data_IF_179670018603
#
_entry.id   IF_179670018603
#
_cell.length_a   1.000
_cell.length_b   1.000
_cell.length_c   1.000
_cell.angle_alpha   90.00
_cell.angle_beta   90.00
_cell.angle_gamma   90.00
#
_symmetry.space_group_name_H-M   'P 1'
#
loop_
_entity.id
_entity.type
_entity.pdbx_description
1 polymer ?
#
# COMPACT_ATOMS: atom_id res chain seq x y z
N UNK A 1 26.67 -15.54 7.96
CA UNK A 1 25.45 -16.11 9.23
C UNK A 1 26.40 -16.75 9.68
N UNK A 2 26.05 -16.58 11.51
CA UNK A 2 26.55 -17.16 12.65
C UNK A 2 26.00 -17.83 13.02
N UNK A 3 25.63 -19.34 12.51
CA UNK A 3 24.92 -20.64 13.02
C UNK A 3 25.87 -21.34 14.04
N UNK A 4 25.44 -21.89 15.42
CA UNK A 4 26.29 -23.28 16.50
C UNK A 4 24.66 -24.25 16.20
N UNK A 5 25.62 -25.74 16.86
CA UNK A 5 25.03 -26.45 17.36
C UNK A 5 24.12 -25.82 18.26
N UNK A 6 22.70 -26.72 18.60
CA UNK A 6 21.97 -26.27 19.68
C UNK A 6 22.89 -26.90 20.83
N UNK A 7 22.56 -27.07 21.55
CA UNK A 7 22.78 -27.56 23.19
C UNK A 7 22.11 -28.51 23.52
N UNK A 8 22.53 -30.04 24.05
CA UNK A 8 21.68 -30.90 24.82
C UNK A 8 20.57 -30.23 25.35
N UNK A 9 19.24 -30.66 24.52
CA UNK A 9 17.57 -30.47 25.40
C UNK A 9 17.40 -28.70 25.47
N UNK A 10 18.07 -28.35 24.23
CA UNK A 10 17.50 -27.21 24.05
C UNK A 10 16.74 -26.83 22.44
N UNK A 11 16.06 -26.02 22.21
CA UNK A 11 15.34 -25.85 20.80
C UNK A 11 15.47 -24.24 20.55
N UNK A 12 15.40 -23.81 19.19
CA UNK A 12 15.95 -22.47 18.78
C UNK A 12 14.64 -21.67 18.94
N UNK A 13 15.15 -20.45 19.54
CA UNK A 13 13.73 -19.22 19.55
C UNK A 13 13.14 -19.56 18.47
N UNK A 14 11.89 -19.23 18.11
CA UNK A 14 11.18 -19.13 16.67
C UNK A 14 11.64 -17.74 15.93
N UNK A 15 12.02 -16.67 17.35
CA UNK A 15 11.54 -15.12 16.47
C UNK A 15 13.38 -14.88 16.44
N UNK A 16 14.27 -14.95 17.30
CA UNK A 16 15.47 -14.60 17.31
C UNK A 16 16.42 -15.55 17.06
N UNK A 17 15.79 -17.07 17.29
CA UNK A 17 16.81 -18.00 16.49
C UNK A 17 17.98 -18.27 17.81
N UNK A 18 18.00 -17.35 18.81
CA UNK A 18 19.13 -18.08 19.47
C UNK A 18 18.78 -19.48 20.68
N UNK A 19 19.25 -20.72 20.74
CA UNK A 19 19.34 -21.14 22.17
C UNK A 19 18.25 -20.72 22.79
N UNK A 20 17.66 -21.99 23.61
CA UNK A 20 16.56 -21.69 25.03
C UNK A 20 16.04 -23.17 25.06
N UNK A 21 15.89 -22.91 26.70
CA UNK A 21 15.41 -24.28 27.28
C UNK A 21 14.16 -24.54 26.91
N UNK A 22 13.59 -25.51 26.30
CA UNK A 22 11.99 -25.61 25.92
C UNK A 22 11.09 -25.44 26.94
N UNK A 23 10.38 -24.68 26.93
CA UNK A 23 8.75 -23.98 27.38
C UNK A 23 7.90 -24.78 26.30
N UNK A 24 7.09 -23.74 26.01
CA UNK A 24 6.06 -24.06 24.94
C UNK A 24 6.73 -24.55 23.44
N UNK A 25 6.68 -26.02 23.15
CA UNK A 25 7.13 -26.42 21.90
C UNK A 25 6.12 -26.21 20.85
N UNK A 26 6.51 -25.41 19.73
CA UNK A 26 5.98 -24.88 18.86
C UNK A 26 6.44 -26.14 17.70
N UNK A 27 5.45 -26.61 16.42
CA UNK A 27 5.98 -27.76 15.44
C UNK A 27 5.74 -26.88 14.47
N UNK A 28 7.03 -26.13 13.89
CA UNK A 28 6.57 -25.66 12.34
C UNK A 28 6.58 -26.56 10.96
N UNK A 29 6.06 -26.79 10.30
CA UNK A 29 6.23 -28.19 9.01
C UNK A 29 6.14 -26.93 7.88
N UNK A 30 7.62 -27.17 7.99
CA UNK A 30 8.52 -26.88 6.88
C UNK A 30 8.04 -27.59 5.01
N UNK A 31 7.45 -26.94 3.94
CA UNK A 31 8.10 -27.99 2.76
C UNK A 31 9.33 -28.39 2.36
N UNK A 32 9.64 -29.53 2.36
CA UNK A 32 10.60 -29.68 1.41
C UNK A 32 11.12 -29.12 0.10
N UNK A 33 12.03 -28.11 0.47
CA UNK A 33 12.59 -27.47 -0.71
C UNK A 33 13.97 -28.69 -1.27
N UNK A 34 14.07 -28.14 -2.73
CA UNK A 34 15.83 -28.79 -3.09
C UNK A 34 16.43 -27.48 -2.48
N UNK A 35 17.75 -28.37 -2.44
CA UNK A 35 19.07 -26.92 -1.87
C UNK A 35 19.36 -25.63 -3.05
N UNK A 36 18.53 -26.47 -4.31
CA UNK A 36 18.61 -25.29 -5.23
C UNK A 36 16.95 -24.17 -5.37
N UNK A 37 16.76 -24.52 -4.79
CA UNK A 37 15.11 -23.57 -3.66
C UNK A 37 14.24 -24.02 -4.65
N UNK A 38 14.26 -24.61 -5.86
CA UNK A 38 12.80 -25.46 -5.72
C UNK A 38 11.85 -26.58 -5.17
N UNK A 39 10.79 -26.08 -5.70
CA UNK A 39 9.95 -27.18 -4.64
C UNK A 39 10.27 -28.72 -5.68
N UNK A 40 9.96 -29.81 -4.61
CA UNK A 40 10.12 -30.93 -4.82
C UNK A 40 8.82 -31.76 -5.76
N UNK A 41 8.94 -32.32 -6.48
CA UNK A 41 7.74 -32.96 -7.62
C UNK A 41 7.15 -33.93 -6.50
N UNK A 42 7.41 -34.54 -5.63
CA UNK A 42 7.36 -35.83 -5.14
C UNK A 42 7.25 -34.86 -3.54
N UNK A 43 5.98 -36.14 -2.92
CA UNK A 43 5.40 -35.59 -1.44
C UNK A 43 6.79 -36.14 -0.36
N UNK A 44 7.78 -35.61 -0.14
CA UNK A 44 8.72 -35.98 0.71
C UNK A 44 7.50 -35.35 1.97
N UNK A 45 7.80 -36.23 2.98
CA UNK A 45 7.43 -35.80 4.15
C UNK A 45 7.75 -34.20 5.02
N UNK A 46 6.82 -33.26 4.80
CA UNK A 46 7.35 -32.12 5.77
C UNK A 46 8.09 -32.18 7.16
N UNK A 47 9.39 -31.34 6.76
CA UNK A 47 10.45 -31.05 8.14
C UNK A 47 9.27 -30.53 8.96
N UNK A 48 9.50 -31.10 9.89
CA UNK A 48 8.77 -30.69 11.34
C UNK A 48 10.30 -30.02 12.35
N UNK A 49 10.05 -28.57 12.32
CA UNK A 49 10.91 -28.14 13.27
C UNK A 49 10.01 -27.88 14.55
N UNK A 50 10.85 -28.67 15.79
CA UNK A 50 10.64 -28.14 17.07
C UNK A 50 10.91 -26.82 17.51
N UNK A 51 10.61 -25.75 17.84
CA UNK A 51 11.16 -24.45 18.03
C UNK A 51 10.36 -23.94 19.81
N UNK A 52 10.91 -23.13 20.29
CA UNK A 52 10.38 -22.61 21.47
C UNK A 52 10.53 -20.98 21.80
N UNK A 53 9.98 -20.72 22.42
CA UNK A 53 10.26 -18.78 22.88
C UNK A 53 11.68 -18.70 23.96
N UNK A 54 12.50 -18.17 23.63
CA UNK A 54 13.77 -17.57 24.26
C UNK A 54 12.60 -16.37 25.65
N UNK A 55 13.22 -16.24 27.05
CA UNK A 55 12.30 -15.11 27.60
C UNK A 55 12.37 -13.51 27.46
N UNK A 56 12.99 -13.25 26.24
CA UNK A 56 12.90 -12.06 25.72
C UNK A 56 12.06 -12.06 24.46
N UNK A 57 12.17 -13.27 23.58
CA UNK A 57 10.64 -13.24 22.76
C UNK A 57 9.48 -13.05 23.24
N UNK A 58 9.33 -13.75 24.57
CA UNK A 58 7.84 -14.76 25.22
C UNK A 58 7.87 -13.06 26.01
N UNK A 59 8.19 -12.10 26.52
CA UNK A 59 8.40 -10.59 26.85
C UNK A 59 7.98 -9.78 25.58
N UNK A 60 8.00 -9.86 24.59
CA UNK A 60 7.49 -9.30 23.37
C UNK A 60 6.57 -9.75 22.55
N UNK A 61 6.19 -11.22 22.90
CA UNK A 61 5.01 -11.35 22.36
C UNK A 61 4.18 -10.71 23.23
N UNK A 62 3.89 -10.98 24.92
CA UNK A 62 3.41 -10.18 25.74
C UNK A 62 3.00 -9.30 25.77
N UNK A 63 4.00 -8.17 25.39
CA UNK A 63 3.69 -6.74 24.86
C UNK A 63 3.23 -6.49 23.01
N UNK A 64 3.19 -7.51 22.76
CA UNK A 64 2.50 -7.49 21.57
C UNK A 64 0.89 -7.72 21.42
N UNK A 65 0.49 -8.41 22.54
CA UNK A 65 -0.74 -9.21 22.88
C UNK A 65 -1.15 -7.93 23.56
N UNK A 66 -0.63 -7.57 24.65
CA UNK A 66 -1.30 -5.91 25.32
C UNK A 66 -1.58 -4.73 24.48
N UNK A 67 -0.78 -4.48 23.43
CA UNK A 67 -0.72 -3.40 22.35
C UNK A 67 -2.04 -3.93 21.37
N UNK A 68 -2.24 -4.82 20.99
CA UNK A 68 -3.22 -5.48 20.03
C UNK A 68 -4.63 -5.45 21.08
N UNK A 69 -4.67 -5.53 22.42
CA UNK A 69 -5.76 -5.81 23.15
C UNK A 69 -5.73 -4.28 23.41
N UNK A 70 -5.42 -3.10 23.72
CA UNK A 70 -5.24 -1.86 23.42
C UNK A 70 -5.96 -1.31 22.47
N UNK A 71 -5.49 -1.73 21.20
CA UNK A 71 -6.29 -1.05 20.17
C UNK A 71 -7.46 -1.75 19.37
N UNK A 72 -8.96 -1.86 20.14
CA UNK A 72 -9.87 -2.73 19.41
C UNK A 72 -10.12 -2.72 17.98
N UNK A 73 -9.88 -1.37 17.40
CA UNK A 73 -9.78 -0.95 16.13
C UNK A 73 -9.26 -1.91 15.11
N UNK A 74 -8.04 -2.55 15.50
CA UNK A 74 -6.79 -3.39 14.83
C UNK A 74 -7.35 -4.64 14.85
N UNK A 75 -7.89 -5.32 16.11
CA UNK A 75 -8.54 -6.28 16.27
C UNK A 75 -9.45 -6.74 15.66
N UNK A 76 -10.53 -5.57 15.28
CA UNK A 76 -11.73 -5.57 14.51
C UNK A 76 -11.41 -5.85 13.19
N UNK A 77 -10.20 -5.48 13.00
CA UNK A 77 -10.47 -5.72 11.24
C UNK A 77 -9.31 -6.77 11.20
N UNK A 78 -8.56 -7.30 11.79
CA UNK A 78 -7.53 -8.32 11.64
C UNK A 78 -8.13 -9.92 12.39
N UNK A 79 -8.31 -9.83 13.13
CA UNK A 79 -9.14 -10.86 14.49
C UNK A 79 -8.14 -10.53 15.54
N UNK A 80 -8.11 -10.99 16.45
CA UNK A 80 -7.55 -10.94 17.59
C UNK A 80 -5.81 -11.54 17.26
N UNK A 81 -5.85 -12.96 16.82
CA UNK A 81 -4.97 -13.92 16.62
C UNK A 81 -3.87 -13.02 15.88
N UNK A 82 -4.06 -12.78 14.86
CA UNK A 82 -3.56 -11.84 13.49
C UNK A 82 -3.07 -10.66 13.67
N UNK A 83 -3.89 -9.56 14.94
CA UNK A 83 -4.00 -8.62 15.44
C UNK A 83 -2.38 -8.62 16.26
N UNK A 84 -2.54 -9.73 16.96
CA UNK A 84 -0.98 -10.34 18.05
C UNK A 84 0.13 -10.30 17.19
N UNK A 85 0.05 -11.16 16.16
CA UNK A 85 1.37 -11.23 15.42
C UNK A 85 1.43 -10.16 14.87
N UNK A 86 0.80 -9.50 14.07
CA UNK A 86 0.82 -7.89 13.37
C UNK A 86 2.01 -7.42 14.30
N UNK A 87 1.35 -6.72 15.45
CA UNK A 87 1.81 -5.84 16.68
C UNK A 87 3.05 -6.54 17.14
N UNK A 88 3.60 -8.06 17.18
CA UNK A 88 4.55 -8.65 17.22
C UNK A 88 5.71 -8.54 16.24
N UNK A 89 5.11 -8.62 15.11
CA UNK A 89 6.10 -8.62 13.45
C UNK A 89 6.67 -6.92 14.05
N UNK A 90 5.45 -5.63 14.46
CA UNK A 90 6.44 -4.32 14.56
C UNK A 90 7.08 -4.26 15.69
N UNK A 91 6.70 -5.18 16.96
CA UNK A 91 7.98 -4.36 17.92
C UNK A 91 9.66 -5.41 17.50
N UNK A 92 9.50 -6.84 16.86
CA UNK A 92 10.65 -7.47 16.13
C UNK A 92 11.46 -5.81 15.14
N UNK A 93 10.52 -5.41 14.38
CA UNK A 93 11.20 -4.60 13.60
C UNK A 93 11.28 -3.70 13.93
N UNK A 94 11.08 -3.31 15.08
CA UNK A 94 11.57 -1.71 15.57
C UNK A 94 12.92 -2.09 16.42
N UNK A 95 12.57 -3.19 17.13
CA UNK A 95 14.31 -3.52 17.55
C UNK A 95 15.57 -3.79 16.97
N UNK A 96 14.77 -4.48 16.04
CA UNK A 96 16.06 -4.51 14.59
C UNK A 96 16.43 -3.21 13.91
N UNK A 97 15.88 -2.21 13.65
CA UNK A 97 16.05 -1.19 12.61
C UNK A 97 16.15 0.04 13.34
N UNK A 98 15.51 0.15 14.89
CA UNK A 98 15.63 1.22 15.60
C UNK A 98 15.65 0.62 17.04
N UNK A 99 17.21 0.29 17.81
CA UNK A 99 17.26 -0.41 18.63
C UNK A 99 17.47 0.53 19.59
N UNK A 100 17.85 1.82 19.43
CA UNK A 100 17.85 3.27 20.90
C UNK A 100 16.63 3.45 20.95
N UNK A 101 15.29 3.15 19.90
CA UNK A 101 13.95 3.36 20.42
C UNK A 101 13.23 2.81 21.08
N UNK A 102 12.88 3.49 22.34
CA UNK A 102 11.84 2.55 22.61
C UNK A 102 10.35 2.06 22.11
N UNK A 103 10.16 0.82 22.71
CA UNK A 103 8.77 0.30 22.15
C UNK A 103 7.67 0.99 22.03
N UNK A 104 6.81 1.34 21.24
CA UNK A 104 5.57 2.04 21.39
C UNK A 104 4.78 1.43 22.93
N UNK A 105 4.35 2.88 22.92
CA UNK A 105 3.52 2.89 24.42
C UNK A 105 2.23 1.94 24.26
N UNK A 106 1.16 0.95 25.14
CA UNK A 106 -0.02 0.83 24.67
C UNK A 106 -1.17 1.98 24.26
N UNK A 107 -0.63 3.34 24.65
CA UNK A 107 -1.79 4.41 24.26
C UNK A 107 -0.98 5.41 23.13
N UNK A 108 0.18 5.17 22.05
CA UNK A 108 -0.23 5.02 20.82
C UNK A 108 -1.68 5.23 20.11
N UNK A 109 -2.00 6.51 19.34
CA UNK A 109 -2.88 6.09 18.81
C UNK A 109 -3.38 4.99 17.41
N UNK A 110 -4.34 4.76 17.55
CA UNK A 110 -4.76 3.87 16.07
C UNK A 110 -4.17 4.20 14.86
N UNK A 111 -4.41 5.82 14.44
CA UNK A 111 -3.61 5.75 13.05
C UNK A 111 -2.08 5.75 13.59
N UNK A 112 -1.23 5.57 14.36
CA UNK A 112 -0.03 5.84 14.29
C UNK A 112 0.22 4.55 14.47
N UNK A 113 -0.38 3.28 15.27
CA UNK A 113 -0.40 1.71 15.20
C UNK A 113 -0.81 1.39 13.66
N UNK A 114 -1.79 1.73 13.05
CA UNK A 114 -2.05 1.49 11.84
C UNK A 114 -1.09 1.53 10.66
N UNK A 115 -0.06 2.85 10.66
CA UNK A 115 1.00 2.98 10.25
C UNK A 115 2.57 2.13 10.23
N UNK A 116 2.27 1.47 11.77
CA UNK A 116 3.52 1.05 11.78
C UNK A 116 3.20 -0.46 11.42
N UNK A 117 1.83 -1.17 11.47
CA UNK A 117 1.64 -2.48 11.23
C UNK A 117 1.87 -2.50 10.21
N UNK A 118 1.27 -1.18 8.98
CA UNK A 118 1.22 -1.55 7.48
C UNK A 118 2.91 -1.97 6.93
N UNK A 119 3.88 -1.25 7.40
CA UNK A 119 4.98 -1.11 6.91
C UNK A 119 5.87 -1.84 7.82
N UNK A 120 5.59 -2.35 8.99
CA UNK A 120 6.69 -3.67 9.77
C UNK A 120 5.98 -4.46 9.79
N UNK A 121 5.07 -4.74 10.28
CA UNK A 121 4.92 -6.37 10.40
C UNK A 121 5.06 -7.05 9.63
N UNK A 122 4.68 -7.12 8.72
CA UNK A 122 5.04 -8.18 7.35
C UNK A 122 7.40 -8.47 7.47
N UNK A 123 7.78 -6.90 7.62
CA UNK A 123 9.01 -7.42 7.45
C UNK A 123 9.93 -7.77 8.86
N UNK A 124 9.19 -7.69 10.22
CA UNK A 124 9.25 -8.35 11.51
C UNK A 124 9.30 -9.36 11.25
N UNK A 125 8.29 -10.12 10.98
CA UNK A 125 7.59 -11.39 10.95
C UNK A 125 8.65 -12.08 9.79
N UNK A 126 8.56 -11.77 9.04
CA UNK A 126 9.79 -11.92 7.86
C UNK A 126 11.45 -12.14 8.30
N UNK A 127 11.79 -11.61 9.53
CA UNK A 127 13.03 -11.52 10.21
C UNK A 127 12.85 -12.62 11.58
N UNK A 128 11.59 -13.20 11.86
CA UNK A 128 11.79 -14.48 12.48
C UNK A 128 12.16 -15.81 11.99
N UNK A 129 13.15 -16.31 12.96
CA UNK A 129 13.92 -17.75 12.42
C UNK A 129 13.32 -18.63 11.96
N UNK A 130 11.74 -18.39 12.60
CA UNK A 130 10.74 -19.37 11.98
C UNK A 130 10.59 -19.36 10.70
N UNK A 131 10.80 -18.24 10.01
CA UNK A 131 10.66 -17.65 8.56
C UNK A 131 11.94 -17.91 7.59
N UNK A 132 13.26 -18.15 8.45
CA UNK A 132 14.11 -18.28 7.79
C UNK A 132 14.17 -19.52 6.74
N UNK A 133 14.70 -19.47 5.70
CA UNK A 133 15.33 -20.74 4.92
C UNK A 133 16.00 -21.45 5.34
N UNK A 134 16.99 -20.59 6.35
CA UNK A 134 17.79 -21.47 7.23
C UNK A 134 17.38 -22.14 8.36
N UNK A 135 16.27 -22.22 8.80
CA UNK A 135 16.44 -22.41 10.02
C UNK A 135 16.20 -24.44 9.78
N UNK A 136 17.76 -25.16 10.14
CA UNK A 136 17.82 -26.05 10.13
C UNK A 136 17.90 -26.83 11.40
N UNK A 137 17.08 -28.03 11.27
CA UNK A 137 17.27 -28.97 12.57
C UNK A 137 18.44 -29.32 13.58
N UNK A 138 18.45 -28.79 14.71
CA UNK A 138 20.03 -28.65 15.46
C UNK A 138 20.44 -27.72 15.52
N UNK A 139 20.26 -26.94 14.84
CA UNK A 139 21.05 -25.49 14.41
C UNK A 139 20.29 -24.22 15.39
N UNK A 140 21.14 -23.42 15.72
CA UNK A 140 20.59 -22.08 16.44
C UNK A 140 21.74 -20.55 16.24
N UNK A 141 20.98 -19.98 16.05
CA UNK A 141 21.76 -18.42 16.32
C UNK A 141 22.85 -18.13 17.39
N UNK A 142 24.20 -18.20 17.07
CA UNK A 142 24.73 -17.46 18.21
C UNK A 142 24.41 -16.33 19.34
N UNK A 143 24.11 -15.12 18.38
CA UNK A 143 23.16 -13.61 18.91
C UNK A 143 21.71 -13.74 18.61
N UNK A 144 21.16 -13.11 19.23
CA UNK A 144 19.95 -12.40 18.54
C UNK A 144 19.68 -12.07 17.63
N UNK A 145 19.02 -12.54 16.21
CA UNK A 145 18.89 -12.45 15.02
C UNK A 145 19.91 -12.29 14.10
N UNK A 146 21.78 -13.34 14.57
CA UNK A 146 22.52 -13.39 13.65
C UNK A 146 22.60 -13.86 12.82
N UNK A 147 21.21 -14.98 12.22
CA UNK A 147 20.85 -15.65 11.25
C UNK A 147 20.45 -14.39 10.11
N UNK A 148 20.12 -12.85 10.36
CA UNK A 148 19.84 -11.95 9.39
C UNK A 148 20.66 -11.87 8.54
N UNK A 149 20.75 -12.09 6.86
CA UNK A 149 22.15 -11.08 6.22
C UNK A 149 21.43 -9.86 6.18
N UNK A 150 22.35 -9.01 5.54
CA UNK A 150 22.19 -7.47 5.56
C UNK A 150 21.85 -7.12 4.20
N UNK A 151 21.21 -7.62 3.48
CA UNK A 151 19.38 -7.56 2.95
C UNK A 151 18.58 -7.61 3.97
N UNK A 152 18.05 -8.36 4.55
CA UNK A 152 17.18 -8.64 5.46
C UNK A 152 16.73 -7.25 6.33
N UNK A 153 18.36 -6.95 7.08
CA UNK A 153 18.46 -5.77 7.68
C UNK A 153 17.78 -4.49 6.87
N UNK A 154 18.48 -4.17 5.75
CA UNK A 154 18.04 -3.32 4.55
C UNK A 154 16.74 -3.09 4.47
N UNK A 155 15.95 -4.03 4.56
CA UNK A 155 14.42 -4.60 4.28
C UNK A 155 14.32 -3.75 5.57
N UNK A 156 14.50 -4.16 6.56
CA UNK A 156 13.94 -3.50 7.84
C UNK A 156 13.93 -1.90 8.08
N UNK A 157 15.56 -1.54 7.69
CA UNK A 157 15.27 0.14 8.08
C UNK A 157 14.57 0.46 7.03
N UNK A 158 14.53 -0.22 5.33
CA UNK A 158 13.74 0.46 4.45
C UNK A 158 12.23 1.01 5.04
N UNK A 159 11.40 0.07 5.50
CA UNK A 159 10.79 -0.13 6.13
C UNK A 159 10.43 0.35 7.21
N UNK A 160 11.15 0.98 8.63
CA UNK A 160 11.04 1.65 9.00
C UNK A 160 11.47 3.07 8.37
N UNK A 161 12.18 3.53 7.92
CA UNK A 161 12.29 4.65 7.08
C UNK A 161 10.93 5.08 6.14
N UNK A 162 9.92 4.51 5.97
CA UNK A 162 9.02 4.10 5.07
C UNK A 162 7.56 4.68 6.55
N UNK A 163 7.83 4.38 7.31
CA UNK A 163 6.74 4.20 8.21
C UNK A 163 7.15 5.75 9.01
N UNK A 164 8.46 5.85 9.07
CA UNK A 164 8.91 7.55 9.71
C UNK A 164 8.04 8.63 8.23
N UNK A 165 8.34 8.37 7.26
CA UNK A 165 8.19 9.27 6.23
C UNK A 165 6.79 9.20 6.44
N UNK A 166 5.98 8.52 6.20
CA UNK A 166 4.66 8.40 6.59
C UNK A 166 4.07 9.37 7.44
N UNK A 167 4.34 9.28 8.39
CA UNK A 167 4.18 9.54 9.93
C UNK A 167 4.73 11.47 9.80
N UNK A 168 5.63 11.53 9.19
CA UNK A 168 6.06 12.42 9.19
C UNK A 168 5.40 13.71 8.03
N UNK A 169 4.70 13.10 7.41
CA UNK A 169 4.11 13.25 6.64
C UNK A 169 2.11 13.80 6.46
N UNK A 170 1.65 13.24 7.97
CA UNK A 170 0.60 13.25 8.39
C UNK A 170 0.54 14.87 8.54
N UNK A 171 1.36 15.57 9.06
CA UNK A 171 1.18 17.01 9.63
C UNK A 171 1.16 17.74 8.37
N UNK A 172 1.43 17.72 7.00
CA UNK A 172 1.91 17.96 5.98
C UNK A 172 0.91 18.60 5.37
N UNK A 173 0.82 19.98 4.37
CA UNK A 173 -0.76 19.66 3.73
C UNK A 173 -0.59 19.49 2.51
N UNK A 174 -1.65 19.28 2.18
CA UNK A 174 -2.12 18.23 0.81
C UNK A 174 -1.09 18.80 -0.28
N UNK A 175 -0.88 17.67 -0.94
CA UNK A 175 0.25 17.46 -2.27
C UNK A 175 -0.71 17.34 -3.93
N UNK A 176 -0.77 18.40 -4.46
CA UNK A 176 -0.78 18.12 -5.87
C UNK A 176 0.11 17.15 -6.49
N UNK A 177 -0.77 16.08 -6.96
CA UNK A 177 -0.85 15.21 -7.88
C UNK A 177 -1.08 15.34 -9.60
N UNK A 178 -0.41 15.64 -10.15
CA UNK A 178 -0.47 15.54 -11.33
C UNK A 178 -1.19 14.19 -12.50
N UNK A 179 -1.58 14.59 -13.36
CA UNK A 179 -1.48 13.10 -14.35
C UNK A 179 -0.78 12.38 -14.43
N UNK A 180 -0.18 11.10 -14.56
CA UNK A 180 0.75 10.80 -15.14
C UNK A 180 0.98 10.61 -16.41
N UNK A 181 2.26 10.65 -17.85
CA UNK A 181 2.60 11.14 -18.96
C UNK A 181 1.74 9.80 -19.44
N UNK A 182 0.56 10.33 -20.96
CA UNK A 182 0.23 9.09 -21.09
C UNK A 182 1.07 8.32 -22.42
N UNK A 183 0.82 7.42 -22.10
CA UNK A 183 1.74 6.57 -23.36
C UNK A 183 1.03 6.56 -24.84
N UNK A 184 1.97 6.85 -25.41
CA UNK A 184 1.89 6.68 -27.06
C UNK A 184 1.45 5.05 -27.42
N UNK A 185 0.17 5.29 -27.86
CA UNK A 185 -0.47 3.99 -28.17
C UNK A 185 -0.47 4.36 -29.85
N UNK A 186 -0.85 3.38 -30.72
CA UNK A 186 -0.82 3.12 -31.98
C UNK A 186 -2.48 3.50 -32.19
N UNK A 187 -1.92 4.65 -33.27
CA UNK A 187 -3.32 5.52 -33.90
C UNK A 187 -4.19 6.23 -32.41
N UNK A 188 -3.24 6.53 -31.46
CA UNK A 188 -3.94 7.56 -29.82
C UNK A 188 -2.93 8.66 -30.64
N UNK A 189 -3.32 9.69 -29.94
CA UNK A 189 -2.87 11.03 -30.10
C UNK A 189 -2.77 11.22 -28.07
N UNK A 190 -1.49 11.39 -27.74
CA UNK A 190 -1.85 11.51 -26.34
C UNK A 190 -1.77 13.00 -25.58
N UNK A 191 -2.74 13.34 -24.87
CA UNK A 191 -3.36 14.55 -24.41
C UNK A 191 -2.80 14.40 -22.89
N UNK A 192 -1.97 15.19 -22.56
CA UNK A 192 -0.92 15.51 -21.50
C UNK A 192 -0.97 16.23 -20.70
N UNK A 193 -0.99 16.35 -19.64
CA UNK A 193 -1.00 17.46 -18.28
C UNK A 193 -2.31 17.74 -17.91
N UNK A 194 -3.68 17.24 -18.01
CA UNK A 194 -4.70 17.12 -17.13
C UNK A 194 -5.70 15.95 -17.27
N UNK A 195 -7.11 15.96 -16.70
CA UNK A 195 -8.15 15.24 -17.14
C UNK A 195 -8.68 15.26 -18.23
N UNK A 196 -8.73 14.21 -19.34
CA UNK A 196 -9.19 14.38 -20.67
C UNK A 196 -10.36 15.04 -20.83
N UNK A 197 -10.98 14.77 -19.34
CA UNK A 197 -12.87 15.15 -19.37
C UNK A 197 -12.93 16.97 -18.59
N UNK A 198 -12.32 17.27 -17.95
CA UNK A 198 -12.63 18.01 -16.83
C UNK A 198 -11.30 19.43 -17.50
N UNK A 199 -10.46 18.68 -17.74
CA UNK A 199 -9.32 19.67 -17.44
C UNK A 199 -8.35 20.00 -16.24
N UNK A 200 -8.54 19.71 -15.56
CA UNK A 200 -8.11 19.78 -14.08
C UNK A 200 -6.46 19.05 -14.30
N UNK A 201 -5.50 20.18 -13.98
CA UNK A 201 -4.16 19.67 -13.78
C UNK A 201 -3.14 18.99 -13.34
N UNK A 202 -4.25 19.08 -11.57
CA UNK A 202 -3.94 17.85 -10.38
C UNK A 202 -5.09 17.73 -9.59
N UNK A 203 -4.70 16.46 -8.69
CA UNK A 203 -5.66 16.21 -7.79
C UNK A 203 -5.15 16.51 -6.52
N UNK A 204 -5.46 17.04 -5.51
CA UNK A 204 -4.78 17.66 -4.26
C UNK A 204 -5.12 16.08 -3.27
N UNK A 205 -4.05 15.39 -2.95
CA UNK A 205 -4.21 14.13 -2.07
C UNK A 205 -3.35 14.57 -1.03
N UNK A 206 -4.09 14.12 0.34
CA UNK A 206 -3.28 13.78 1.74
C UNK A 206 -1.99 13.43 1.54
N UNK A 207 -0.83 14.79 1.96
CA UNK A 207 0.94 13.80 2.44
C UNK A 207 1.05 12.71 2.45
N UNK A 208 0.41 12.58 3.70
CA UNK A 208 0.37 10.82 4.78
C UNK A 208 0.26 9.36 3.36
N UNK A 209 -0.82 10.07 2.58
CA UNK A 209 -1.25 9.19 1.92
C UNK A 209 -0.28 8.85 0.31
N UNK A 210 0.37 9.98 -0.10
CA UNK A 210 0.74 10.42 -1.34
C UNK A 210 2.48 10.04 -0.98
N UNK A 211 3.08 9.63 0.74
CA UNK A 211 4.45 9.18 1.62
C UNK A 211 3.75 7.68 1.56
N UNK A 212 2.53 7.20 1.95
CA UNK A 212 2.22 5.75 1.92
C UNK A 212 2.20 5.08 0.28
N UNK A 213 1.55 5.39 -0.59
CA UNK A 213 1.55 5.41 -1.56
C UNK A 213 3.25 5.06 -2.31
N UNK A 214 3.97 5.14 -1.45
CA UNK A 214 5.42 5.65 -2.34
C UNK A 214 6.18 6.93 -2.61
N UNK A 215 5.11 8.14 -3.14
CA UNK A 215 5.56 8.89 -3.83
C UNK A 215 4.40 9.47 -4.58
N UNK A 216 4.95 10.86 -5.44
CA UNK A 216 4.30 11.15 -6.06
C UNK A 216 3.58 10.52 -7.68
N UNK A 217 4.71 9.60 -7.92
CA UNK A 217 4.36 8.92 -9.21
C UNK A 217 3.16 8.06 -8.74
N UNK A 218 3.53 7.01 -7.61
CA UNK A 218 2.73 6.16 -7.25
C UNK A 218 1.42 6.31 -6.87
N UNK A 219 1.45 7.43 -6.44
CA UNK A 219 0.22 8.16 -6.11
C UNK A 219 -0.85 8.75 -7.14
N UNK A 220 0.34 9.31 -8.19
CA UNK A 220 -0.37 9.46 -9.66
C UNK A 220 -1.29 8.18 -10.04
N UNK A 221 -0.26 7.19 -10.08
CA UNK A 221 -1.19 5.90 -10.94
C UNK A 221 -2.06 5.64 -10.11
N UNK A 222 -2.36 5.52 -9.22
CA UNK A 222 -3.36 4.83 -7.97
C UNK A 222 -4.76 5.90 -8.53
N UNK A 223 -4.94 7.33 -8.26
CA UNK A 223 -5.13 8.43 -8.46
C UNK A 223 -6.14 8.41 -9.64
N UNK A 224 -4.85 8.51 -10.87
CA UNK A 224 -5.41 8.86 -12.20
C UNK A 224 -5.70 7.10 -13.08
N UNK A 225 -7.27 7.37 -13.61
CA UNK A 225 -8.01 6.32 -14.61
C UNK A 225 -7.17 6.76 -16.02
N UNK A 226 -6.99 5.60 -16.71
CA UNK A 226 -6.24 6.16 -18.13
C UNK A 226 -7.69 5.69 -18.91
N UNK A 227 -7.69 5.99 -19.46
CA UNK A 227 -8.76 6.15 -20.65
C UNK A 227 -8.07 6.63 -22.09
N UNK A 228 -8.49 5.70 -23.28
CA UNK A 228 -8.61 5.82 -24.52
C UNK A 228 -9.80 6.23 -25.41
N UNK A 229 -10.05 7.24 -25.74
CA UNK A 229 -11.46 7.88 -26.61
C UNK A 229 -10.89 8.39 -28.21
N UNK A 230 -12.46 8.33 -28.59
CA UNK A 230 -12.36 9.49 -29.77
C UNK A 230 -12.35 10.32 -29.52
N UNK A 231 -12.47 11.54 -30.41
CA UNK A 231 -12.35 13.02 -30.42
C UNK A 231 -13.84 12.81 -30.43
N UNK A 232 -14.74 12.57 -31.40
CA UNK A 232 -16.47 12.52 -31.42
C UNK A 232 -17.05 11.88 -30.12
N UNK A 233 -16.52 10.90 -28.96
CA UNK A 233 -16.91 10.36 -27.58
C UNK A 233 -16.76 11.27 -26.77
N UNK A 234 -15.60 12.70 -26.98
CA UNK A 234 -15.47 13.60 -26.58
C UNK A 234 -16.03 15.07 -26.60
N UNK A 235 -17.22 14.84 -28.02
CA UNK A 235 -17.98 15.72 -27.85
C UNK A 235 -17.01 16.56 -28.93
N UNK A 236 -16.11 16.37 -29.59
CA UNK A 236 -15.31 17.19 -30.96
C UNK A 236 -15.52 16.49 -31.87
N UNK A 237 -15.28 16.87 -32.49
CA UNK A 237 -15.61 16.90 -34.46
C UNK A 237 -14.97 15.22 -34.54
N UNK A 238 -16.08 14.49 -35.50
CA UNK A 238 -15.87 13.19 -35.95
C UNK A 238 -14.35 13.21 -37.30
N UNK A 239 -13.83 12.13 -36.05
CA UNK A 239 -12.15 12.05 -36.72
C UNK A 239 -11.85 10.80 -36.22
N UNK A 240 -11.37 10.00 -37.42
CA UNK A 240 -10.12 8.81 -36.76
C UNK A 240 -9.80 8.74 -35.50
N UNK A 241 -8.73 10.07 -35.18
CA UNK A 241 -8.39 10.51 -34.20
C UNK A 241 -8.63 10.23 -33.32
N UNK A 242 -8.18 8.90 -32.32
CA UNK A 242 -8.34 8.95 -30.88
C UNK A 242 -7.26 9.67 -29.67
N UNK A 243 -7.59 10.14 -28.77
CA UNK A 243 -6.86 10.80 -27.59
C UNK A 243 -6.36 9.91 -26.39
N UNK A 244 -5.28 9.49 -26.00
CA UNK A 244 -5.07 8.62 -24.75
C UNK A 244 -5.01 9.98 -23.49
N UNK A 245 -4.95 9.27 -22.12
CA UNK A 245 -4.81 9.82 -21.61
C UNK A 245 -5.42 9.43 -20.02
N UNK A 246 -5.25 10.38 -18.91
CA UNK A 246 -5.94 10.04 -17.99
C UNK A 246 -7.63 11.01 -17.64
N UNK A 247 -8.44 10.23 -16.60
CA UNK A 247 -9.19 10.63 -16.26
C UNK A 247 -9.00 11.03 -14.65
N UNK A 248 -9.43 12.03 -13.80
CA UNK A 248 -9.35 12.49 -12.33
C UNK A 248 -10.10 11.46 -11.37
N UNK A 249 -10.13 11.16 -10.75
CA UNK A 249 -11.51 10.09 -9.94
C UNK A 249 -12.75 10.49 -10.20
N UNK A 250 -12.80 12.43 -9.84
CA UNK A 250 -14.50 12.38 -9.87
C UNK A 250 -14.82 11.90 -11.82
N UNK A 251 -14.21 11.95 -12.50
CA UNK A 251 -14.37 11.96 -13.80
C UNK A 251 -14.64 10.05 -14.56
N UNK A 252 -13.66 9.61 -13.79
CA UNK A 252 -13.63 8.37 -13.52
C UNK A 252 -14.72 7.33 -12.80
N UNK A 253 -14.92 7.78 -11.92
CA UNK A 253 -16.88 7.45 -11.28
C UNK A 253 -18.01 7.85 -12.32
N UNK A 254 -17.83 8.94 -12.47
CA UNK A 254 -19.01 9.03 -13.50
C UNK A 254 -18.98 8.62 -14.91
N UNK A 255 -17.60 7.87 -14.90
CA UNK A 255 -17.49 6.96 -16.72
C UNK A 255 -18.00 5.67 -16.00
N UNK A 256 -17.90 4.87 -14.86
CA UNK A 256 -17.67 4.08 -14.35
C UNK A 256 -19.74 4.01 -13.65
N UNK A 257 -20.34 4.71 -13.01
CA UNK A 257 -21.75 4.91 -12.86
C UNK A 257 -22.45 4.76 -14.57
N UNK A 258 -22.18 5.05 -15.50
CA UNK A 258 -22.64 5.16 -16.84
C UNK A 258 -22.42 3.99 -17.31
N UNK A 259 -21.20 3.24 -17.64
CA UNK A 259 -20.79 2.10 -18.17
C UNK A 259 -20.28 2.62 -19.60
N UNK A 260 -20.69 3.56 -20.28
CA UNK A 260 -19.90 4.35 -21.55
C UNK A 260 -19.20 5.13 -21.71
N UNK A 261 -18.98 5.93 -22.57
CA UNK A 261 -17.78 6.85 -22.99
C UNK A 261 -18.43 7.62 -24.04
N UNK A 262 -19.33 8.57 -23.61
CA UNK A 262 -19.80 9.42 -24.74
C UNK A 262 -20.59 10.28 -24.09
N UNK A 263 -21.96 11.10 -24.42
CA UNK A 263 -22.54 12.64 -24.04
C UNK A 263 -23.21 12.36 -22.68
N UNK A 264 -23.72 11.23 -22.33
CA UNK A 264 -24.00 10.86 -21.06
C UNK A 264 -23.82 10.61 -19.94
N UNK A 265 -21.89 10.08 -20.05
CA UNK A 265 -21.05 10.27 -19.28
C UNK A 265 -20.49 12.12 -19.16
N UNK A 266 -19.98 12.54 -20.04
CA UNK A 266 -19.53 13.94 -19.97
C UNK A 266 -20.62 14.75 -18.94
N UNK A 267 -22.06 14.77 -19.42
CA UNK A 267 -23.46 15.32 -18.68
C UNK A 267 -22.84 15.34 -17.05
N UNK A 268 -23.31 13.55 -16.92
CA UNK A 268 -23.09 12.87 -15.46
C UNK A 268 -22.03 13.23 -14.80
N UNK A 269 -20.28 13.75 -15.25
CA UNK A 269 -19.66 14.11 -14.34
C UNK A 269 -19.61 15.43 -14.35
N UNK A 270 -19.99 16.64 -15.31
CA UNK A 270 -20.59 18.12 -15.23
C UNK A 270 -21.50 18.16 -14.52
N UNK A 271 -22.68 17.60 -14.19
CA UNK A 271 -23.70 17.52 -13.20
C UNK A 271 -23.38 17.37 -11.83
N UNK A 272 -22.56 16.10 -11.70
CA UNK A 272 -22.00 15.75 -10.37
C UNK A 272 -20.89 16.72 -10.00
N UNK A 273 -20.33 17.68 -10.88
CA UNK A 273 -19.04 19.13 -10.57
C UNK A 273 -20.20 19.73 -9.84
N UNK A 274 -21.19 20.55 -10.27
CA UNK A 274 -22.19 21.69 -10.31
C UNK A 274 -23.20 21.34 -8.93
N UNK A 275 -23.04 20.07 -9.04
CA UNK A 275 -23.95 20.04 -7.33
C UNK A 275 -22.66 19.60 -6.18
N UNK A 276 -21.56 19.19 -6.39
CA UNK A 276 -20.15 19.27 -5.32
C UNK A 276 -20.16 20.31 -5.18
N UNK A 277 -19.87 21.44 -6.07
CA UNK A 277 -19.74 23.39 -6.01
C UNK A 277 -20.77 23.71 -5.35
N UNK A 278 -22.69 23.68 -5.13
CA UNK A 278 -23.57 23.98 -4.55
C UNK A 278 -24.09 24.68 -5.61
N UNK A 279 -23.73 24.84 -6.87
CA UNK A 279 -24.48 25.03 -7.89
C UNK A 279 -25.32 24.57 -8.34
N UNK A 280 -26.84 23.68 -7.73
CA UNK A 280 -27.97 23.00 -7.93
C UNK A 280 -28.97 23.60 -9.01
N UNK A 281 -29.41 24.56 -9.26
CA UNK A 281 -30.29 25.89 -9.89
C UNK A 281 -29.32 25.62 -11.40
N UNK A 282 -28.50 25.68 -11.27
CA UNK A 282 -27.46 25.32 -12.65
C UNK A 282 -27.35 24.12 -13.24
N UNK A 283 -27.18 23.00 -12.01
CA UNK A 283 -26.97 21.75 -12.64
C UNK A 283 -28.50 21.50 -13.02
N UNK A 284 -29.96 21.71 -12.54
CA UNK A 284 -31.15 21.18 -12.75
C UNK A 284 -31.24 22.04 -14.55
N UNK A 285 -30.97 23.35 -14.88
CA UNK A 285 -31.05 24.04 -15.57
C UNK A 285 -30.28 22.97 -17.16
N UNK A 286 -28.94 22.79 -16.61
CA UNK A 286 -28.04 21.61 -17.92
C UNK A 286 -29.20 20.54 -17.64
N UNK A 287 -29.66 19.67 -16.79
CA UNK A 287 -30.43 18.57 -16.93
C UNK A 287 -31.78 18.54 -18.23
N UNK A 288 -32.32 19.67 -18.24
CA UNK A 288 -33.14 20.00 -19.23
C UNK A 288 -33.37 19.79 -20.71
N UNK A 289 -31.22 20.66 -20.38
CA UNK A 289 -31.18 20.86 -22.22
C UNK A 289 -29.91 20.37 -22.40
N UNK A 290 -29.49 18.88 -22.57
CA UNK A 290 -28.15 18.48 -22.45
C UNK A 290 -26.89 19.17 -23.44
N UNK A 291 -26.67 20.42 -23.45
CA UNK A 291 -26.10 20.96 -24.83
C UNK A 291 -24.95 19.83 -24.89
N UNK A 292 -24.17 20.15 -26.19
CA UNK A 292 -23.13 19.19 -26.10
C UNK A 292 -21.85 19.83 -25.78
N UNK A 293 -21.81 18.91 -24.26
CA UNK A 293 -20.52 19.24 -23.56
C UNK A 293 -19.00 18.90 -23.68
N UNK A 294 -18.41 19.46 -25.02
CA UNK A 294 -17.06 19.47 -25.06
C UNK A 294 -15.78 19.18 -24.09
N UNK A 295 -15.21 18.18 -24.16
CA UNK A 295 -14.11 17.46 -22.90
C UNK A 295 -13.22 18.54 -23.16
N UNK A 296 -12.23 18.63 -22.27
CA UNK A 296 -11.19 19.69 -22.22
C UNK A 296 -10.41 18.99 -23.40
N UNK A 297 -9.56 17.88 -23.66
CA UNK A 297 -8.72 17.41 -24.48
C UNK A 297 -9.14 17.69 -26.17
N UNK A 298 -10.57 18.07 -26.18
CA UNK A 298 -10.97 18.90 -27.88
C UNK A 298 -11.27 20.27 -28.02
N UNK A 299 -10.82 20.81 -26.58
CA UNK A 299 -11.51 22.22 -26.74
C UNK A 299 -10.48 23.37 -26.52
N UNK A 300 -8.84 22.81 -26.62
CA UNK A 300 -7.81 23.24 -27.27
C UNK A 300 -7.17 24.79 -25.96
N UNK A 301 -8.12 24.58 -25.04
CA UNK A 301 -7.64 25.34 -23.69
C UNK A 301 -6.50 24.82 -22.86
N UNK A 302 -6.23 25.60 -22.41
CA UNK A 302 -4.70 25.46 -21.36
C UNK A 302 -5.60 24.52 -20.36
N UNK A 303 -4.85 23.32 -19.50
CA UNK A 303 -5.31 23.12 -18.50
C UNK A 303 -5.45 24.06 -17.14
N UNK A 304 -6.21 23.92 -16.06
CA UNK A 304 -6.45 24.77 -15.36
C UNK A 304 -6.33 23.96 -13.84
N UNK A 305 -6.21 25.04 -12.73
CA UNK A 305 -6.92 23.83 -11.35
C UNK A 305 -7.93 24.20 -11.12
N UNK A 306 -9.07 24.75 -12.29
CA UNK A 306 -10.47 24.55 -11.91
C UNK A 306 -11.08 23.39 -12.83
N UNK A 307 -11.71 22.42 -12.38
CA UNK A 307 -12.66 21.76 -13.16
C UNK A 307 -12.88 22.28 -14.35
N UNK A 308 -14.02 22.22 -15.23
CA UNK A 308 -14.73 22.68 -16.53
C UNK A 308 -13.97 24.34 -16.76
N UNK A 309 -12.97 24.49 -16.36
CA UNK A 309 -12.60 26.06 -16.65
C UNK A 309 -12.65 26.43 -17.87
N UNK A 310 -12.47 25.22 -19.56
CA UNK A 310 -12.80 25.41 -20.49
C UNK A 310 -13.98 25.99 -20.98
N UNK A 311 -15.32 25.38 -20.25
CA UNK A 311 -16.70 25.64 -20.32
C UNK A 311 -17.19 27.21 -20.47
N UNK A 312 -16.26 27.87 -19.75
CA UNK A 312 -17.04 29.47 -19.26
C UNK A 312 -16.12 30.31 -19.91
N UNK A 313 -15.99 30.31 -21.16
CA UNK A 313 -15.73 31.19 -22.17
C UNK A 313 -17.03 31.31 -23.04
#
# INVERSE_FOLDING_TARGET
>A
MSTVDLPDGHLACRVCGVPARPGEVEQIHLPATRPDGFPLAAPQRDQVLALTRCPTCEDRQQAALRLAAAHPALVGRLGPDRAGQACEGVLTALALALPSRPAPSEHISDAELGCLVRHLANAGLAAAWAAAPHGRRGLASLVPFGHLLDADRATLREAAAAALKERMATGQPPVEVPPPAARSERNAQPADGACLLCGVESVQMPAATVARLGGRQAAAADAWQSLTASTHALGGRRSPTKLTGHLCPQCADARESVGSVGPSWRERAYLGHLRRTGQDDEARLASVAPGALPAWAVSGAAPSREPWAHLRR
#
